data_IF_648626043289
#
_entry.id   IF_648626043289
#
_cell.length_a   1.000
_cell.length_b   1.000
_cell.length_c   1.000
_cell.angle_alpha   90.00
_cell.angle_beta   90.00
_cell.angle_gamma   90.00
#
_symmetry.space_group_name_H-M   'P 1'
#
loop_
_entity.id
_entity.type
_entity.pdbx_description
1 polymer ?
#
# COMPACT_ATOMS: atom_id res chain seq x y z
N UNK A 1 10.70 3.67 -12.47
CA UNK A 1 9.70 3.53 -11.41
C UNK A 1 9.25 1.91 -11.55
N UNK A 2 9.57 1.47 -10.41
CA UNK A 2 8.98 0.33 -10.35
C UNK A 2 7.53 0.08 -10.71
N UNK A 3 6.98 -0.90 -11.14
CA UNK A 3 5.68 -1.46 -11.44
C UNK A 3 4.94 -1.48 -10.06
N UNK A 4 3.58 -1.08 -10.25
CA UNK A 4 2.68 -1.35 -9.23
C UNK A 4 2.48 -2.78 -8.48
N UNK A 5 2.51 -3.10 -7.53
CA UNK A 5 1.83 -4.28 -7.19
C UNK A 5 0.41 -4.33 -7.65
N UNK A 6 -0.31 -5.38 -8.46
CA UNK A 6 -1.62 -5.70 -9.08
C UNK A 6 -2.24 -6.25 -7.67
N UNK A 7 -1.48 -7.57 -6.96
CA UNK A 7 -2.35 -7.95 -6.48
C UNK A 7 -1.42 -8.34 -4.96
N UNK A 8 -2.08 -8.77 -4.00
CA UNK A 8 -1.43 -8.75 -2.30
C UNK A 8 -0.97 -10.33 -2.37
N UNK A 9 -0.43 -10.71 -2.05
CA UNK A 9 -0.22 -12.17 -1.56
C UNK A 9 -0.36 -12.99 -2.86
N UNK A 10 -1.42 -13.92 -1.96
CA UNK A 10 -1.56 -15.13 -2.74
C UNK A 10 -3.16 -14.59 -3.64
N UNK A 11 -3.38 -13.62 -4.25
CA UNK A 11 -4.16 -12.99 -5.59
C UNK A 11 -5.65 -12.03 -4.26
N UNK A 12 -4.76 -11.67 -3.07
CA UNK A 12 -5.63 -10.95 -2.61
C UNK A 12 -6.00 -9.48 -3.01
N UNK A 13 -6.81 -8.71 -2.74
CA UNK A 13 -7.09 -7.19 -3.24
C UNK A 13 -5.91 -6.54 -2.56
N UNK A 14 -5.45 -5.79 -3.39
CA UNK A 14 -4.94 -5.14 -2.60
C UNK A 14 -5.01 -3.75 -1.25
N UNK A 15 -6.72 -3.35 -1.52
CA UNK A 15 -7.28 -2.84 -0.77
C UNK A 15 -7.59 -3.89 0.58
N UNK A 16 -7.68 -5.17 0.52
CA UNK A 16 -7.23 -6.18 2.04
C UNK A 16 -6.10 -6.25 2.64
N UNK A 17 -4.72 -6.14 1.23
CA UNK A 17 -3.72 -5.81 2.08
C UNK A 17 -3.55 -5.09 2.70
N UNK A 18 -4.36 -3.12 2.25
CA UNK A 18 -3.87 -1.68 2.87
C UNK A 18 -4.34 -2.29 4.23
N UNK A 19 -6.05 -2.60 4.39
CA UNK A 19 -6.49 -2.33 5.32
C UNK A 19 -5.68 -3.87 6.50
N UNK A 20 -5.17 -4.56 6.28
CA UNK A 20 -4.81 -5.52 6.79
C UNK A 20 -3.31 -5.23 7.87
N UNK A 21 -2.65 -4.32 7.02
CA UNK A 21 -1.68 -3.84 7.37
C UNK A 21 -2.07 -2.92 8.42
N UNK A 22 -2.61 -1.69 8.00
CA UNK A 22 -3.08 -0.52 8.98
C UNK A 22 -3.80 -1.52 10.18
N UNK A 23 -4.76 -2.22 10.15
CA UNK A 23 -4.99 -3.13 11.32
C UNK A 23 -3.79 -3.48 12.00
N UNK A 24 -2.96 -4.39 11.89
CA UNK A 24 -2.00 -5.02 12.59
C UNK A 24 -1.00 -3.62 12.49
N UNK A 25 -1.07 -2.69 12.07
CA UNK A 25 -0.29 -1.57 12.86
C UNK A 25 -0.94 -0.67 13.98
N UNK A 26 -2.18 -0.56 13.95
CA UNK A 26 -3.01 -0.42 14.66
C UNK A 26 -3.08 -0.96 15.89
N UNK A 27 -3.45 -2.49 15.72
CA UNK A 27 -3.31 -3.23 17.77
C UNK A 27 -1.64 -3.17 17.85
N UNK A 28 -0.53 -3.47 16.79
CA UNK A 28 1.08 -3.16 17.23
C UNK A 28 0.94 -1.62 18.18
N UNK A 29 0.39 -0.37 18.23
CA UNK A 29 0.18 0.67 18.24
C UNK A 29 -0.34 0.83 19.76
N UNK A 30 -1.73 -0.06 19.47
CA UNK A 30 -2.43 0.01 21.17
C UNK A 30 -1.71 -0.52 21.90
N UNK A 31 -0.79 -1.77 21.73
CA UNK A 31 -0.37 -2.81 22.54
C UNK A 31 0.92 -1.74 23.38
N UNK A 32 1.88 -1.15 22.12
CA UNK A 32 2.64 -0.63 23.02
C UNK A 32 2.34 0.62 23.99
N UNK A 33 1.49 1.28 23.39
CA UNK A 33 0.91 2.50 24.34
C UNK A 33 -0.02 1.68 25.72
N UNK A 34 -0.46 0.75 25.32
CA UNK A 34 -0.91 0.09 27.07
C UNK A 34 0.37 -0.53 27.28
N UNK A 35 1.76 -0.72 27.13
CA UNK A 35 2.26 -1.29 27.79
C UNK A 35 3.23 -0.43 28.38
N UNK A 36 3.87 1.11 27.40
CA UNK A 36 4.51 1.66 28.22
C UNK A 36 3.81 2.33 29.21
N UNK A 37 1.98 2.64 28.92
CA UNK A 37 1.55 3.25 30.33
C UNK A 37 1.56 2.46 31.42
N UNK A 38 1.21 1.16 31.11
CA UNK A 38 1.83 0.23 32.20
C UNK A 38 2.84 0.23 33.35
N UNK A 39 4.05 0.70 32.66
CA UNK A 39 5.25 0.51 33.04
C UNK A 39 5.44 2.12 33.61
N UNK A 40 4.80 3.33 33.12
CA UNK A 40 5.59 4.96 33.73
C UNK A 40 4.06 4.80 34.87
N UNK A 41 3.04 4.40 34.05
CA UNK A 41 2.09 4.89 35.20
C UNK A 41 1.88 4.09 36.27
N UNK A 42 1.80 2.92 36.15
CA UNK A 42 1.60 1.80 36.96
C UNK A 42 2.31 1.14 37.84
N UNK A 43 3.71 1.78 37.18
CA UNK A 43 5.00 1.19 38.17
C UNK A 43 5.15 -0.37 37.64
N UNK A 44 4.02 -1.04 37.03
CA UNK A 44 4.26 -2.44 37.31
C UNK A 44 5.71 -2.90 36.53
N UNK A 45 6.30 -3.66 36.95
CA UNK A 45 7.55 -4.16 36.71
C UNK A 45 6.56 -5.65 35.15
N UNK A 46 6.89 -4.91 34.06
CA UNK A 46 6.65 -5.11 32.96
C UNK A 46 7.36 -6.10 32.12
N UNK A 47 8.18 -7.23 32.96
CA UNK A 47 9.22 -8.11 32.41
C UNK A 47 10.45 -7.67 32.53
N UNK A 48 11.41 -8.34 32.01
CA UNK A 48 12.64 -8.31 31.89
C UNK A 48 13.42 -7.00 30.56
N UNK A 49 12.48 -7.04 29.65
CA UNK A 49 12.07 -6.73 28.52
C UNK A 49 12.37 -5.39 28.55
N UNK A 50 11.13 -4.97 29.16
CA UNK A 50 11.13 -3.09 29.23
C UNK A 50 11.79 -2.18 30.51
N UNK A 51 11.93 -3.15 31.51
CA UNK A 51 12.79 -2.59 32.47
C UNK A 51 14.21 -1.88 32.19
N UNK A 52 14.98 -2.53 31.76
CA UNK A 52 16.18 -1.53 31.61
C UNK A 52 16.23 -0.73 30.58
N UNK A 53 15.30 -0.17 29.78
CA UNK A 53 15.34 0.88 29.02
C UNK A 53 15.25 2.25 29.67
N UNK A 54 16.13 3.31 29.00
CA UNK A 54 16.36 4.57 28.94
C UNK A 54 14.71 5.13 29.25
N UNK A 55 14.14 5.84 30.23
CA UNK A 55 12.58 6.45 30.52
C UNK A 55 12.82 7.38 29.11
N UNK A 56 13.59 8.19 28.49
CA UNK A 56 13.62 8.54 27.74
C UNK A 56 13.22 7.83 26.15
N UNK A 57 13.62 7.18 25.99
CA UNK A 57 13.00 5.72 24.85
C UNK A 57 11.70 5.13 24.98
N UNK A 58 11.09 5.06 25.93
CA UNK A 58 9.72 4.95 26.81
C UNK A 58 9.04 5.35 26.63
N UNK A 59 9.43 7.00 26.48
CA UNK A 59 8.48 8.20 25.96
C UNK A 59 8.61 8.70 25.19
N UNK A 60 9.26 8.59 24.29
CA UNK A 60 9.30 8.85 22.86
C UNK A 60 9.10 7.90 22.12
N UNK A 61 8.50 6.52 22.49
CA UNK A 61 7.30 5.53 21.80
C UNK A 61 6.38 5.71 22.15
N UNK A 62 6.18 6.33 23.59
CA UNK A 62 4.70 6.59 24.19
C UNK A 62 4.33 7.43 23.15
N UNK A 63 5.04 8.87 22.23
CA UNK A 63 5.11 10.02 21.93
C UNK A 63 4.18 9.59 20.68
N UNK A 64 5.30 8.91 20.03
CA UNK A 64 5.02 7.87 18.62
C UNK A 64 3.79 6.99 18.29
N UNK A 65 3.77 6.53 19.46
CA UNK A 65 2.40 5.55 19.36
C UNK A 65 1.22 6.83 18.96
N UNK A 66 0.85 7.48 20.13
CA UNK A 66 -0.27 8.40 19.98
C UNK A 66 -0.17 9.41 18.73
N UNK A 67 0.98 9.84 18.05
CA UNK A 67 1.01 10.70 16.98
C UNK A 67 0.83 9.56 15.83
N UNK A 68 0.91 7.74 15.71
CA UNK A 68 0.48 7.42 14.91
C UNK A 68 -0.99 7.12 14.56
N UNK A 69 -1.77 7.04 15.42
CA UNK A 69 -3.31 6.89 15.57
C UNK A 69 -4.24 7.34 14.55
N UNK A 70 -3.74 8.51 14.56
CA UNK A 70 -4.64 9.68 13.83
C UNK A 70 -4.08 8.97 12.12
N UNK A 71 -2.88 8.97 11.98
CA UNK A 71 -2.64 8.82 10.53
C UNK A 71 -3.22 7.20 10.07
N UNK A 72 -3.12 6.57 11.14
CA UNK A 72 -3.74 4.87 10.36
C UNK A 72 -5.16 4.81 10.64
N UNK A 73 -5.84 5.48 10.93
CA UNK A 73 -7.40 5.88 11.06
C UNK A 73 -7.49 6.51 9.57
N UNK A 74 -6.81 7.94 9.31
CA UNK A 74 -7.12 8.19 8.06
C UNK A 74 -6.67 7.09 6.96
N UNK A 75 -5.42 6.55 7.10
CA UNK A 75 -5.49 5.82 6.26
C UNK A 75 -6.49 4.53 5.42
N UNK A 76 -6.68 3.71 6.85
CA UNK A 76 -8.20 3.02 7.05
C UNK A 76 -8.89 3.83 6.14
N UNK A 77 -9.58 4.86 6.56
CA UNK A 77 -10.86 5.65 5.84
C UNK A 77 -10.37 6.01 4.40
N UNK A 78 -9.20 6.68 4.16
CA UNK A 78 -8.52 6.65 2.52
C UNK A 78 -9.12 5.16 2.02
N UNK A 79 -8.53 3.92 2.41
CA UNK A 79 -8.43 2.78 1.70
C UNK A 79 -9.78 2.37 1.58
N UNK A 80 -10.65 2.40 2.51
CA UNK A 80 -12.70 2.50 2.25
C UNK A 80 -12.84 3.28 1.58
N UNK A 81 -12.36 4.41 1.17
CA UNK A 81 -13.25 5.72 0.42
C UNK A 81 -12.55 5.75 -0.58
N UNK A 82 -11.63 4.99 -1.06
CA UNK A 82 -10.62 5.48 -1.99
C UNK A 82 -9.98 6.78 -2.19
N UNK A 83 -9.92 7.41 -1.09
CA UNK A 83 -9.31 8.75 -1.39
C UNK A 83 -7.74 8.61 -1.35
N UNK A 84 -7.24 9.24 -2.33
CA UNK A 84 -5.63 8.94 -2.35
C UNK A 84 -4.70 9.74 -1.68
N UNK A 85 -5.44 11.16 -1.12
CA UNK A 85 -4.65 12.06 -0.08
C UNK A 85 -4.82 11.27 0.94
N UNK A 86 -5.54 10.72 1.76
CA UNK A 86 -5.47 10.34 2.91
C UNK A 86 -4.33 8.62 2.79
N UNK A 87 -4.63 8.28 1.82
CA UNK A 87 -3.78 6.82 1.42
C UNK A 87 -2.05 7.09 1.66
N UNK A 88 -2.48 8.42 0.83
CA UNK A 88 -0.52 9.10 0.44
C UNK A 88 -0.57 9.79 1.46
N UNK A 89 -1.21 10.30 2.62
CA UNK A 89 -0.36 10.99 4.28
C UNK A 89 -0.19 9.70 5.05
N UNK A 90 -1.09 8.33 4.55
CA UNK A 90 -1.10 7.21 5.53
C UNK A 90 0.82 6.67 5.03
N UNK A 91 0.66 6.86 3.73
CA UNK A 91 2.30 6.30 3.36
C UNK A 91 3.70 7.02 3.55
N UNK A 92 3.52 7.99 3.81
CA UNK A 92 4.21 9.25 4.17
C UNK A 92 4.43 8.52 5.52
N UNK A 93 4.17 8.68 6.22
CA UNK A 93 3.87 8.03 7.97
C UNK A 93 4.22 6.97 8.05
N UNK A 94 4.07 5.67 7.11
CA UNK A 94 5.15 4.70 7.39
C UNK A 94 6.54 4.64 6.62
N UNK A 95 6.64 5.47 6.04
CA UNK A 95 7.57 5.57 5.28
C UNK A 95 8.85 5.95 6.55
N UNK A 96 8.28 7.39 7.43
CA UNK A 96 8.79 7.85 8.43
C UNK A 96 9.39 6.78 9.57
N UNK A 97 8.05 5.99 9.96
CA UNK A 97 8.29 4.78 10.84
C UNK A 97 9.54 3.77 10.25
N UNK A 98 8.98 3.78 9.14
CA UNK A 98 10.58 2.55 8.98
C UNK A 98 11.66 3.24 8.75
N UNK A 99 12.18 4.60 8.59
CA UNK A 99 13.03 4.42 8.38
C UNK A 99 13.69 5.29 10.45
N UNK A 100 12.60 5.13 11.05
CA UNK A 100 12.68 5.16 12.55
C UNK A 100 13.14 4.05 13.40
N UNK A 101 12.53 2.88 12.66
CA UNK A 101 12.32 1.35 12.69
C UNK A 101 13.74 0.83 12.08
N UNK A 102 14.44 1.05 11.57
CA UNK A 102 15.86 0.96 11.12
C UNK A 102 16.99 1.82 11.58
N UNK A 103 16.50 2.59 11.84
CA UNK A 103 18.11 3.74 13.03
C UNK A 103 17.64 2.97 14.24
N UNK A 104 16.44 2.64 14.81
CA UNK A 104 16.13 2.20 16.07
C UNK A 104 17.08 0.53 16.31
N UNK A 105 16.51 -0.24 15.32
CA UNK A 105 17.57 -1.45 14.98
C UNK A 105 19.17 -1.38 14.79
N UNK A 106 19.71 -0.35 14.23
CA UNK A 106 20.85 0.19 14.40
C UNK A 106 21.60 0.72 15.65
N UNK A 107 20.73 1.20 16.23
CA UNK A 107 21.39 2.10 17.60
C UNK A 107 21.38 0.47 18.42
N UNK A 108 19.87 -0.06 18.71
CA UNK A 108 20.22 -1.18 19.94
C UNK A 108 20.90 -2.03 19.35
N UNK A 109 21.03 -2.71 17.94
CA UNK A 109 21.72 -3.55 17.50
C UNK A 109 23.91 -3.25 18.39
N UNK A 110 24.17 -2.07 17.54
CA UNK A 110 25.71 -1.45 17.94
C UNK A 110 25.33 -1.35 19.84
N UNK A 111 24.06 -0.97 20.38
CA UNK A 111 24.72 -0.83 22.23
C UNK A 111 24.88 -2.22 22.62
N UNK A 112 23.48 -2.72 22.27
CA UNK A 112 23.32 -3.83 23.51
C UNK A 112 24.50 -4.98 23.16
N UNK A 113 24.90 -5.21 21.87
CA UNK A 113 25.43 -6.40 21.90
C UNK A 113 24.84 -7.53 21.88
N UNK A 114 24.92 -8.56 20.60
CA UNK A 114 24.03 -9.74 20.18
C UNK A 114 24.17 -10.89 21.51
N UNK A 115 25.13 -10.44 22.53
CA UNK A 115 25.64 -11.71 23.66
C UNK A 115 25.29 -11.55 25.25
N UNK A 116 24.41 -10.72 25.39
CA UNK A 116 24.41 -10.32 26.14
C UNK A 116 23.24 -11.75 27.07
N UNK A 117 23.36 -11.77 28.58
CA UNK A 117 22.76 -13.44 29.02
C UNK A 117 21.54 -13.07 29.13
N UNK A 118 20.53 -12.17 29.00
CA UNK A 118 19.27 -11.83 28.83
C UNK A 118 18.73 -12.63 27.69
N UNK A 119 19.62 -13.56 26.60
CA UNK A 119 18.74 -13.33 25.43
C UNK A 119 19.24 -14.86 24.92
N UNK A 120 20.10 -15.46 25.55
CA UNK A 120 21.00 -16.64 25.46
C UNK A 120 19.56 -17.60 26.28
N UNK A 121 18.94 -18.54 25.52
CA UNK A 121 17.91 -19.50 25.92
C UNK A 121 19.10 -20.48 26.67
N UNK A 122 18.98 -20.96 27.87
CA UNK A 122 19.28 -21.93 28.91
C UNK A 122 19.70 -22.64 28.55
N UNK A 123 18.93 -23.37 27.83
CA UNK A 123 19.01 -24.74 26.76
C UNK A 123 20.18 -25.14 25.90
N UNK A 124 20.34 -23.99 25.21
CA UNK A 124 21.21 -24.33 24.37
C UNK A 124 23.29 -23.43 24.78
N UNK A 125 22.69 -23.45 26.09
CA UNK A 125 23.86 -23.18 26.48
C UNK A 125 24.60 -24.33 27.52
N UNK A 126 23.75 -25.23 27.83
CA UNK A 126 24.03 -27.09 28.70
C UNK A 126 24.38 -27.78 27.51
N UNK A 127 23.89 -27.41 26.27
CA UNK A 127 24.45 -28.72 25.12
C UNK A 127 25.77 -27.87 24.18
N UNK A 128 25.78 -26.91 23.70
CA UNK A 128 26.56 -26.27 22.94
C UNK A 128 27.91 -25.10 23.35
N UNK A 129 27.87 -25.25 24.60
CA UNK A 129 28.78 -24.04 24.94
C UNK A 129 28.51 -22.91 24.94
N UNK A 130 29.22 -21.95 25.30
CA UNK A 130 28.28 -20.15 25.83
C UNK A 130 28.95 -19.90 24.29
N UNK A 131 30.09 -19.99 23.79
CA UNK A 131 30.28 -19.77 22.50
C UNK A 131 29.47 -19.60 21.39
N UNK A 132 29.09 -20.67 20.94
CA UNK A 132 28.13 -21.37 19.98
C UNK A 132 26.95 -21.03 19.94
N UNK A 133 26.52 -20.44 21.00
CA UNK A 133 25.18 -19.83 21.98
C UNK A 133 24.67 -18.39 21.11
N UNK A 134 26.13 -17.72 21.76
CA UNK A 134 26.36 -16.56 20.94
C UNK A 134 26.22 -16.49 19.72
N UNK A 135 26.90 -17.08 18.98
CA UNK A 135 27.39 -16.78 17.53
C UNK A 135 25.76 -17.33 16.80
N UNK A 136 25.26 -18.35 17.23
CA UNK A 136 23.56 -19.22 16.79
C UNK A 136 22.84 -17.74 16.81
N UNK A 137 22.85 -16.96 18.31
CA UNK A 137 21.84 -16.05 18.81
C UNK A 137 21.77 -14.88 17.78
N UNK A 138 23.43 -14.46 17.64
CA UNK A 138 23.52 -13.16 16.46
C UNK A 138 23.20 -13.16 15.26
N UNK A 139 23.38 -14.61 14.67
CA UNK A 139 23.21 -14.63 13.21
C UNK A 139 21.66 -14.73 13.59
N UNK A 140 20.38 -15.44 14.12
CA UNK A 140 19.43 -15.82 14.13
C UNK A 140 18.45 -13.96 14.78
N UNK A 141 19.16 -13.16 15.36
CA UNK A 141 19.02 -12.43 15.42
C UNK A 141 18.95 -10.93 14.00
N UNK A 142 20.24 -11.23 13.43
CA UNK A 142 20.30 -10.50 12.05
C UNK A 142 19.27 -11.06 10.65
N UNK A 143 19.31 -12.21 11.15
CA UNK A 143 18.33 -13.00 10.01
C UNK A 143 17.05 -12.26 10.31
N UNK A 144 17.02 -12.48 11.50
CA UNK A 144 15.30 -11.71 12.07
C UNK A 144 15.08 -10.40 11.32
N UNK A 145 16.29 -9.11 11.95
CA UNK A 145 16.01 -7.68 11.40
C UNK A 145 16.34 -8.23 10.22
N UNK A 146 16.45 -8.62 9.34
CA UNK A 146 16.30 -8.43 7.96
C UNK A 146 15.49 -8.89 7.00
N UNK A 147 14.48 -10.01 7.59
CA UNK A 147 13.26 -9.95 7.52
C UNK A 147 12.41 -9.18 7.52
N UNK A 148 12.15 -8.84 9.25
CA UNK A 148 11.55 -7.75 9.33
C UNK A 148 11.67 -6.71 8.56
N UNK A 149 12.85 -6.16 8.00
CA UNK A 149 13.06 -4.65 7.49
C UNK A 149 12.68 -5.32 5.76
N UNK A 150 12.40 -6.08 5.85
CA UNK A 150 11.74 -6.58 4.01
C UNK A 150 10.46 -6.37 3.83
N UNK A 151 9.85 -7.32 5.53
CA UNK A 151 8.05 -6.84 5.49
C UNK A 151 7.92 -6.00 5.68
N UNK A 152 8.35 -4.92 6.16
CA UNK A 152 7.98 -3.30 6.69
C UNK A 152 8.26 -2.60 5.03
N UNK A 153 9.42 -3.21 4.36
CA UNK A 153 9.49 -2.78 3.01
C UNK A 153 8.65 -3.00 1.75
N UNK A 154 7.96 -4.32 2.18
CA UNK A 154 6.65 -4.88 1.34
C UNK A 154 5.76 -4.71 1.29
N UNK A 155 5.63 -4.09 2.91
CA UNK A 155 4.19 -3.15 2.90
C UNK A 155 4.35 -1.77 2.95
N UNK A 156 5.27 -1.00 2.54
CA UNK A 156 5.34 -0.06 2.56
C UNK A 156 5.43 0.16 0.39
N UNK A 157 5.79 -1.03 0.10
CA UNK A 157 5.65 -1.01 -1.71
C UNK A 157 3.88 -0.91 -1.69
N UNK A 158 3.00 -2.28 -1.00
CA UNK A 158 1.79 -2.15 -0.96
C UNK A 158 0.50 -1.04 -0.46
N UNK A 159 0.99 -0.38 -0.18
CA UNK A 159 0.36 1.06 0.19
C UNK A 159 0.61 2.07 -0.93
N UNK A 160 2.12 1.85 -1.23
CA UNK A 160 2.17 2.78 -2.09
C UNK A 160 1.50 2.91 -3.56
N UNK A 161 1.61 1.19 -3.52
CA UNK A 161 0.73 0.76 -4.77
C UNK A 161 -0.60 1.22 -4.57
N UNK A 162 -1.04 0.94 -4.19
CA UNK A 162 -2.70 1.16 -3.64
C UNK A 162 -2.91 2.87 -3.83
N UNK A 163 -2.13 3.72 -3.57
CA UNK A 163 -2.02 5.32 -3.77
C UNK A 163 -2.05 5.21 -5.45
N UNK A 164 -1.38 4.43 -6.27
CA UNK A 164 -0.99 4.62 -7.24
C UNK A 164 -2.03 4.23 -8.29
N UNK A 165 -2.49 2.74 -7.87
CA UNK A 165 -4.11 2.62 -8.30
C UNK A 165 -4.80 3.62 -8.37
N UNK A 166 -5.39 3.92 -6.98
CA UNK A 166 -6.54 5.31 -6.47
C UNK A 166 -6.04 6.32 -8.08
N UNK A 167 -4.51 6.84 -8.01
CA UNK A 167 -4.44 7.95 -8.92
C UNK A 167 -4.91 7.73 -10.54
N UNK A 168 -4.41 6.33 -10.99
CA UNK A 168 -4.53 5.58 -12.13
C UNK A 168 -6.24 5.98 -12.67
N UNK A 169 -7.25 5.80 -11.32
CA UNK A 169 -8.17 5.52 -11.69
C UNK A 169 -8.66 4.20 -11.59
N UNK A 170 -7.66 3.28 -10.82
CA UNK A 170 -7.55 1.94 -10.94
C UNK A 170 -8.23 1.74 -9.55
N UNK A 171 -9.91 1.69 -9.59
CA UNK A 171 -10.26 0.68 -9.15
C UNK A 171 -11.48 0.02 -9.35
N UNK A 172 -11.76 -1.22 -9.19
CA UNK A 172 -12.88 -1.86 -10.89
C UNK A 172 -14.44 -1.57 -10.74
N UNK A 173 -14.44 -0.48 -9.97
CA UNK A 173 -15.75 0.36 -10.59
C UNK A 173 -15.34 1.11 -11.78
N UNK A 174 -14.50 0.56 -12.40
CA UNK A 174 -14.08 1.49 -13.81
C UNK A 174 -15.62 2.06 -14.02
N UNK A 175 -15.72 3.26 -14.18
CA UNK A 175 -16.89 4.16 -14.64
C UNK A 175 -18.26 3.13 -14.23
N UNK A 176 -19.02 2.95 -13.33
CA UNK A 176 -20.45 2.12 -13.64
C UNK A 176 -21.15 2.80 -14.77
N UNK A 177 -21.27 4.34 -14.45
CA UNK A 177 -21.51 5.02 -15.58
C UNK A 177 -20.94 4.24 -17.44
N UNK A 178 -20.00 4.17 -17.38
CA UNK A 178 -19.65 3.83 -18.74
C UNK A 178 -20.16 2.31 -19.12
N UNK A 179 -20.18 1.24 -18.07
CA UNK A 179 -20.50 0.09 -17.83
C UNK A 179 -22.31 0.40 -18.11
N UNK A 180 -22.85 1.28 -17.73
CA UNK A 180 -24.69 1.64 -17.90
C UNK A 180 -24.49 1.62 -18.91
N UNK A 181 -23.93 2.95 -19.52
CA UNK A 181 -23.93 3.53 -20.86
C UNK A 181 -23.75 2.35 -22.36
N UNK A 182 -22.30 1.50 -21.56
CA UNK A 182 -22.40 0.38 -22.62
C UNK A 182 -23.12 -0.71 -22.63
N UNK A 183 -23.88 -0.98 -21.62
CA UNK A 183 -25.06 -1.89 -21.20
C UNK A 183 -26.47 -1.10 -22.33
N UNK A 184 -26.89 0.14 -22.07
CA UNK A 184 -27.55 1.18 -22.63
C UNK A 184 -27.41 1.12 -24.18
N UNK A 185 -26.21 1.38 -24.42
CA UNK A 185 -25.37 1.48 -25.69
C UNK A 185 -26.00 -0.02 -26.56
N UNK A 186 -25.44 -0.82 -25.92
CA UNK A 186 -25.64 -2.41 -26.12
C UNK A 186 -27.48 -2.53 -26.75
N UNK A 187 -27.99 -2.25 -25.88
CA UNK A 187 -29.62 -2.25 -25.88
C UNK A 187 -30.42 -1.71 -27.00
N UNK A 188 -29.31 -0.55 -27.20
CA UNK A 188 -29.94 0.95 -28.16
C UNK A 188 -29.57 0.57 -29.44
N UNK A 189 -28.51 -0.65 -29.53
CA UNK A 189 -28.17 -1.39 -31.00
C UNK A 189 -28.53 -2.63 -31.16
N UNK A 190 -29.47 -3.21 -30.10
CA UNK A 190 -30.14 -4.49 -30.55
C UNK A 190 -31.70 -3.74 -31.00
N UNK A 191 -31.83 -2.74 -30.04
CA UNK A 191 -33.39 -1.90 -30.78
C UNK A 191 -33.18 -1.23 -32.55
N UNK A 192 -31.93 -1.13 -32.63
CA UNK A 192 -31.47 -0.83 -34.34
C UNK A 192 -31.71 -2.07 -34.68
N UNK A 193 -32.12 -2.87 -34.87
CA UNK A 193 -32.08 -4.37 -35.77
C UNK A 193 -33.52 -4.50 -35.95
N UNK A 194 -34.00 -3.13 -35.49
CA UNK A 194 -35.79 -3.84 -36.25
C UNK A 194 -35.23 -2.85 -37.58
N UNK A 195 -35.90 -4.07 -38.43
CA UNK A 195 -36.71 -3.52 -40.19
C UNK A 195 -36.29 -2.06 -40.59
N UNK A 196 -35.38 -1.69 -41.26
CA UNK A 196 -34.76 -0.68 -42.15
C UNK A 196 -35.55 -0.15 -43.56
N UNK A 197 -36.93 -0.65 -43.25
CA UNK A 197 -37.41 -0.80 -44.79
C UNK A 197 -38.73 0.79 -44.87
N UNK A 198 -38.39 1.53 -43.33
CA UNK A 198 -39.74 2.66 -43.62
C UNK A 198 -39.19 4.02 -42.50
N UNK A 199 -37.87 4.83 -43.29
CA UNK A 199 -38.13 5.98 -42.52
C UNK A 199 -38.65 7.38 -43.37
N UNK A 200 -39.68 7.59 -43.29
CA UNK A 200 -39.65 9.00 -44.19
C UNK A 200 -38.92 10.22 -43.77
N UNK A 201 -38.05 10.67 -44.93
CA UNK A 201 -36.92 12.02 -44.57
C UNK A 201 -36.98 12.90 -43.63
N UNK A 202 -36.26 12.30 -42.24
CA UNK A 202 -36.25 13.24 -41.37
C UNK A 202 -34.70 14.50 -41.80
N UNK A 203 -34.90 15.42 -41.66
CA UNK A 203 -33.90 16.27 -41.42
C UNK A 203 -33.07 16.57 -41.08
N UNK A 204 -32.57 16.15 -40.08
CA UNK A 204 -31.06 15.57 -38.93
C UNK A 204 -30.22 16.74 -38.95
N UNK A 205 -30.55 17.37 -38.21
CA UNK A 205 -29.60 18.46 -37.74
C UNK A 205 -27.88 17.91 -37.57
N UNK A 206 -26.62 18.29 -38.08
CA UNK A 206 -25.67 18.55 -38.23
C UNK A 206 -24.77 17.50 -37.81
N UNK A 207 -25.02 16.92 -36.34
CA UNK A 207 -24.00 16.54 -35.65
C UNK A 207 -24.55 14.49 -36.02
N UNK A 208 -25.37 13.76 -36.33
CA UNK A 208 -25.90 12.51 -36.79
C UNK A 208 -26.31 12.03 -38.01
N UNK A 209 -25.97 13.07 -38.83
CA UNK A 209 -26.11 13.04 -40.90
C UNK A 209 -24.49 12.61 -40.70
N UNK A 210 -24.01 12.09 -40.22
CA UNK A 210 -22.28 11.45 -40.33
C UNK A 210 -23.11 9.61 -41.04
N UNK A 211 -22.65 9.74 -42.08
CA UNK A 211 -23.53 8.59 -42.74
C UNK A 211 -22.64 7.41 -42.32
N UNK A 212 -23.24 6.22 -41.81
CA UNK A 212 -22.90 5.07 -41.44
C UNK A 212 -21.60 4.86 -41.80
N UNK A 213 -20.86 4.65 -41.01
CA UNK A 213 -18.88 4.82 -40.80
C UNK A 213 -18.76 3.20 -41.41
N UNK A 214 -18.97 3.14 -43.18
CA UNK A 214 -18.71 2.18 -43.25
C UNK A 214 -17.48 2.40 -44.46
N UNK A 215 -16.79 3.85 -44.52
CA UNK A 215 -16.07 4.34 -45.61
C UNK A 215 -14.99 5.26 -44.67
N UNK A 216 -14.14 4.67 -44.07
CA UNK A 216 -12.47 5.03 -43.42
C UNK A 216 -11.94 5.66 -44.67
N UNK A 217 -11.79 6.63 -45.52
CA UNK A 217 -11.31 7.43 -46.29
C UNK A 217 -9.82 7.64 -45.42
N UNK A 218 -8.68 7.00 -45.58
CA UNK A 218 -7.53 7.51 -44.83
C UNK A 218 -7.37 9.08 -45.04
N UNK A 219 -7.22 9.73 -44.08
CA UNK A 219 -7.39 11.05 -43.87
C UNK A 219 -5.79 11.78 -44.86
N UNK A 220 -4.99 10.48 -44.45
CA UNK A 220 -3.58 10.45 -45.35
C UNK A 220 -3.11 9.73 -46.00
N UNK A 221 -3.91 9.09 -46.75
CA UNK A 221 -3.52 8.05 -47.74
C UNK A 221 -3.33 6.48 -46.31
N UNK A 222 -3.30 6.79 -45.94
CA UNK A 222 -3.05 5.43 -44.98
C UNK A 222 -1.79 4.41 -44.83
N UNK A 223 -0.71 5.01 -45.60
CA UNK A 223 0.77 4.33 -45.98
C UNK A 223 1.51 4.95 -44.30
N UNK A 224 1.00 6.25 -43.53
CA UNK A 224 2.01 6.45 -42.66
C UNK A 224 0.98 7.58 -41.78
N UNK A 225 1.71 6.97 -40.55
CA UNK A 225 1.41 7.98 -39.31
C UNK A 225 1.85 8.90 -38.91
N UNK A 226 1.90 10.12 -38.97
CA UNK A 226 2.87 11.37 -38.61
C UNK A 226 2.66 11.42 -37.00
N UNK A 227 3.60 11.04 -36.49
CA UNK A 227 3.33 11.45 -35.16
C UNK A 227 4.07 12.28 -34.65
N UNK A 228 4.81 13.04 -35.04
CA UNK A 228 5.49 14.32 -35.12
C UNK A 228 4.82 15.60 -35.04
N UNK A 229 5.16 16.38 -33.72
CA UNK A 229 4.51 17.15 -33.71
C UNK A 229 5.74 18.44 -33.69
N UNK A 230 5.57 19.71 -34.70
CA UNK A 230 4.65 20.01 -35.00
C UNK A 230 4.55 19.60 -36.63
N UNK A 231 3.52 19.42 -37.28
CA UNK A 231 3.52 19.23 -38.72
C UNK A 231 4.32 20.14 -39.63
N UNK A 232 4.55 19.31 -40.75
CA UNK A 232 5.45 19.88 -41.61
C UNK A 232 4.43 20.84 -42.34
N UNK A 233 4.94 22.11 -42.52
CA UNK A 233 4.29 23.06 -43.66
C UNK A 233 3.94 22.32 -45.25
N UNK A 234 2.48 22.65 -45.48
CA UNK A 234 2.27 21.84 -47.34
C UNK A 234 2.88 22.96 -47.61
#
# INVERSE_FOLDING_TARGET
MAAPLREFCCGCSLTFGVLLIATLHLIQTVIFVALTTATLVLRAEAGPTLSDQEIAQQTLTAIFGLVALPFIITGIWGALRRVETSVRLYFVFLAISFVVDVIFIIVVGVKTGFCSKAFIPGALTEQGGEAFACGATRMFVIVSMVSLTLIEAYCLATVWSLAEDIKMGGSGTGFPQLRKNAAMKAQSAATFRGDLTYFPSFEAYGSLAAPTLGGSRRFFGGTKHVIDFPPPPE
#
